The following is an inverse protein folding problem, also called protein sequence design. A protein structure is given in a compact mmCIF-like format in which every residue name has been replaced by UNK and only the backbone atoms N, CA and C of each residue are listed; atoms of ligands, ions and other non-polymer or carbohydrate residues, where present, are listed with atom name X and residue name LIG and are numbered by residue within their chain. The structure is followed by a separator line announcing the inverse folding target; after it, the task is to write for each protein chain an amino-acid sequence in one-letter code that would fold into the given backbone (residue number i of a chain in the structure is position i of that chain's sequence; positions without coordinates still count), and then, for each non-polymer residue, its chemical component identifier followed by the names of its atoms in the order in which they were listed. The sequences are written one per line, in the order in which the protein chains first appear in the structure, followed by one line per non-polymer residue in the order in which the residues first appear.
data_IF_564220890423
#
_entry.id   IF_564220890423
#
_cell.length_a   1.000
_cell.length_b   1.000
_cell.length_c   1.000
_cell.angle_alpha   90.00
_cell.angle_beta   90.00
_cell.angle_gamma   90.00
#
_symmetry.space_group_name_H-M   'P 1'
#
loop_
_entity.id
_entity.type
_entity.pdbx_description
1 polymer ?
#
# COMPACT_ATOMS: atom_id res chain seq x y z
N UNK A 1 2.61 -17.07 -1.27
CA UNK A 1 1.21 -16.47 -1.06
C UNK A 1 1.79 -14.95 -1.45
N UNK A 2 0.82 -14.13 -1.90
CA UNK A 2 0.78 -12.98 -2.38
C UNK A 2 1.12 -11.78 -1.37
N UNK A 3 2.08 -11.22 -1.24
CA UNK A 3 2.55 -10.31 -0.30
C UNK A 3 1.39 -9.22 -0.19
N UNK A 4 0.73 -8.64 -0.89
CA UNK A 4 -0.35 -7.49 -1.05
C UNK A 4 -1.27 -7.85 -0.69
N UNK A 5 -1.85 -9.14 -1.44
CA UNK A 5 -3.64 -10.09 -0.56
C UNK A 5 -4.00 -8.98 1.03
N UNK A 6 -2.68 -9.47 1.52
CA UNK A 6 -3.03 -9.39 3.04
C UNK A 6 -3.40 -8.26 3.29
N UNK A 7 -2.88 -7.24 2.88
CA UNK A 7 -2.40 -5.54 2.46
C UNK A 7 -3.74 -5.13 2.69
N UNK A 8 -3.58 -5.25 1.19
CA UNK A 8 -5.47 -4.93 0.58
C UNK A 8 -6.18 -5.12 1.17
N UNK A 9 -6.66 -6.45 2.22
CA UNK A 9 -7.52 -7.12 2.97
C UNK A 9 -7.69 -6.32 4.51
N UNK A 10 -6.31 -6.03 4.55
CA UNK A 10 -6.35 -4.92 5.76
C UNK A 10 -7.07 -3.31 5.74
N UNK A 11 -6.26 -2.94 4.79
CA UNK A 11 -6.95 -2.07 4.42
C UNK A 11 -8.22 -2.09 4.07
N UNK A 12 -8.76 -2.66 3.13
CA UNK A 12 -10.28 -2.46 3.10
C UNK A 12 -11.29 -2.44 4.09
N UNK A 13 -10.36 -3.42 4.76
CA UNK A 13 -11.43 -3.63 6.42
C UNK A 13 -11.39 -2.88 7.55
N UNK A 14 -10.35 -1.87 7.02
CA UNK A 14 -10.62 -0.70 8.19
C UNK A 14 -11.54 0.72 7.74
N UNK A 15 -12.39 0.58 8.83
CA UNK A 15 -13.58 1.98 8.62
C UNK A 15 -13.36 3.17 9.04
N UNK A 16 -12.01 3.63 9.70
CA UNK A 16 -11.42 4.79 10.34
C UNK A 16 -9.96 4.59 9.87
N UNK A 17 -9.62 6.06 10.13
CA UNK A 17 -8.41 6.74 10.09
C UNK A 17 -7.81 5.91 11.17
N UNK A 18 -7.99 5.70 12.35
CA UNK A 18 -7.24 5.20 13.15
C UNK A 18 -7.24 3.28 13.20
N UNK A 19 -8.04 2.65 12.66
CA UNK A 19 -7.73 1.51 12.04
C UNK A 19 -7.09 1.19 11.17
N UNK A 20 -7.12 2.02 10.29
CA UNK A 20 -5.93 2.18 9.28
C UNK A 20 -4.68 2.06 9.59
N UNK A 21 -4.36 3.12 10.89
CA UNK A 21 -3.09 3.18 11.66
C UNK A 21 -2.69 1.74 12.56
N UNK A 22 -3.82 1.01 13.15
CA UNK A 22 -3.55 -0.12 13.63
C UNK A 22 -2.77 -1.38 12.65
N UNK A 23 -4.31 -1.13 11.62
CA UNK A 23 -3.66 -2.05 10.72
C UNK A 23 -1.94 -2.19 9.76
N UNK A 24 -1.79 -1.19 9.43
CA UNK A 24 -0.80 -0.52 9.17
C UNK A 24 0.75 -1.61 10.33
N UNK A 25 0.29 -1.07 11.20
CA UNK A 25 1.48 -1.38 12.50
C UNK A 25 1.49 -2.78 12.60
N UNK A 26 0.19 -3.47 12.31
CA UNK A 26 0.67 -5.01 12.35
C UNK A 26 0.58 -5.86 10.92
N UNK A 27 0.52 -5.33 9.98
CA UNK A 27 0.76 -5.48 8.58
C UNK A 27 1.77 -5.28 7.40
N UNK A 28 1.85 -3.90 7.79
CA UNK A 28 2.87 -3.71 6.18
C UNK A 28 4.19 -3.10 7.13
N UNK A 29 5.36 -3.43 6.57
CA UNK A 29 6.73 -3.51 6.70
C UNK A 29 6.95 -2.04 6.52
N UNK A 30 7.92 -1.54 6.30
CA UNK A 30 8.55 -0.20 6.79
C UNK A 30 8.90 0.16 4.92
N UNK A 31 8.93 -0.86 3.99
CA UNK A 31 9.04 -0.98 2.35
C UNK A 31 8.38 -1.72 1.75
N UNK A 32 7.48 -1.59 0.56
CA UNK A 32 6.40 -2.17 0.10
C UNK A 32 7.47 -3.39 -0.75
N UNK A 33 6.90 -4.68 -0.59
CA UNK A 33 7.70 -5.66 -1.37
C UNK A 33 7.72 -5.40 -2.63
N UNK A 34 8.81 -5.79 -3.62
CA UNK A 34 9.00 -5.64 -4.70
C UNK A 34 7.56 -6.53 -5.81
N UNK A 35 7.35 -5.69 -6.59
CA UNK A 35 5.95 -7.43 -7.86
C UNK A 35 6.36 -8.11 -8.55
N UNK A 36 6.52 -9.06 -8.52
CA UNK A 36 6.43 -9.93 -9.07
C UNK A 36 5.80 -10.90 -10.10
N UNK A 37 4.83 -10.38 -10.05
CA UNK A 37 3.28 -10.57 -10.69
C UNK A 37 2.33 -10.08 -11.04
N UNK A 38 1.88 -10.41 -12.24
CA UNK A 38 0.19 -9.34 -12.70
C UNK A 38 -0.54 -9.56 -11.49
N UNK A 39 -0.43 -10.30 -10.76
CA UNK A 39 -1.73 -10.91 -9.84
C UNK A 39 -1.24 -9.50 -8.13
N UNK A 40 -0.20 -9.25 -7.74
CA UNK A 40 0.49 -8.61 -7.41
C UNK A 40 0.88 -7.44 -7.67
N UNK A 41 0.92 -6.90 -8.95
CA UNK A 41 0.44 -5.81 -9.69
C UNK A 41 -0.91 -4.81 -9.33
N UNK A 42 -1.95 -6.03 -9.63
CA UNK A 42 -3.38 -5.63 -9.42
C UNK A 42 -3.47 -5.05 -8.19
N UNK A 43 -3.09 -6.00 -6.62
CA UNK A 43 -3.30 -5.85 -5.80
C UNK A 43 -2.47 -4.62 -5.11
N UNK A 44 -1.35 -4.17 -5.58
CA UNK A 44 -0.38 -3.19 -5.43
C UNK A 44 -1.03 -1.89 -5.54
N UNK A 45 -1.70 -2.15 -6.68
CA UNK A 45 -2.46 -0.61 -7.71
C UNK A 45 -3.81 -0.59 -6.66
N UNK A 46 -4.70 -1.47 -6.38
CA UNK A 46 -5.92 -1.27 -5.74
C UNK A 46 -5.44 -0.42 -4.31
N UNK A 47 -4.37 -1.14 -3.79
CA UNK A 47 -3.69 -0.92 -2.14
C UNK A 47 -2.86 0.30 -2.26
N UNK A 48 -2.77 0.62 -3.54
CA UNK A 48 -2.29 2.11 -3.94
C UNK A 48 -3.79 3.25 -3.55
N UNK A 49 -4.87 2.45 -4.49
CA UNK A 49 -5.61 3.88 -4.31
C UNK A 49 -6.29 3.84 -3.11
N UNK A 50 -6.51 2.61 -2.40
CA UNK A 50 -7.14 2.21 -0.61
C UNK A 50 -6.55 3.41 0.23
N UNK A 51 -5.16 3.22 0.48
CA UNK A 51 -3.95 4.28 0.91
C UNK A 51 -3.67 5.68 0.63
N UNK A 52 -4.01 5.87 -0.77
CA UNK A 52 -4.02 7.44 -1.06
C UNK A 52 -5.28 8.44 -0.20
N UNK A 53 -6.44 7.56 -0.77
CA UNK A 53 -7.87 8.01 -0.56
C UNK A 53 -7.63 8.58 0.88
N UNK A 54 -6.69 7.51 1.93
CA UNK A 54 -7.13 7.74 3.56
C UNK A 54 -6.07 8.71 3.88
N UNK A 55 -5.01 9.50 3.04
CA UNK A 55 -3.80 9.51 3.49
C UNK A 55 -4.34 11.49 3.32
N UNK A 56 -4.40 12.44 4.03
CA UNK A 56 -4.34 13.73 3.78
C UNK A 56 -3.30 14.20 3.00
N UNK A 57 -3.81 15.22 2.20
CA UNK A 57 -3.08 15.50 0.53
C UNK A 57 -1.85 16.11 1.81
N UNK A 58 -1.87 16.88 2.74
CA UNK A 58 -0.77 17.66 3.84
C UNK A 58 0.13 16.81 4.44
N UNK A 59 -0.84 15.65 4.15
CA UNK A 59 0.45 14.78 5.50
C UNK A 59 1.85 13.90 4.51
N UNK A 60 2.74 14.19 4.58
CA UNK A 60 3.68 13.88 3.83
C UNK A 60 4.55 13.42 4.85
N UNK A 61 5.11 13.12 5.89
CA UNK A 61 6.01 12.78 6.81
C UNK A 61 5.53 11.38 7.67
N UNK A 62 3.97 11.21 7.89
CA UNK A 62 3.61 9.91 8.02
C UNK A 62 4.33 8.82 7.93
N UNK A 63 4.66 7.47 8.44
CA UNK A 63 4.64 6.44 7.79
C UNK A 63 3.70 5.78 6.82
N UNK A 64 2.71 5.94 6.55
CA UNK A 64 1.64 5.97 6.22
C UNK A 64 1.72 6.65 4.43
N UNK A 65 2.31 7.63 4.80
CA UNK A 65 2.10 8.43 3.43
C UNK A 65 3.65 8.00 2.74
N UNK A 66 4.65 7.97 3.31
CA UNK A 66 6.00 7.54 2.86
C UNK A 66 6.03 5.98 2.13
N UNK A 67 4.96 5.07 3.00
CA UNK A 67 4.85 3.64 2.33
C UNK A 67 4.08 4.04 1.00
N UNK A 68 2.83 4.42 1.26
CA UNK A 68 2.47 4.92 -0.66
C UNK A 68 3.16 5.46 -1.57
N UNK A 69 4.24 6.80 -1.23
CA UNK A 69 5.53 6.80 -2.06
C UNK A 69 5.92 6.25 -2.64
N UNK A 70 6.71 5.20 -1.36
CA UNK A 70 7.53 3.84 -1.98
C UNK A 70 6.56 2.90 -2.92
N UNK A 71 5.66 2.52 -2.40
CA UNK A 71 4.17 1.52 -2.79
C UNK A 71 4.17 2.22 -4.63
N UNK A 72 3.97 3.08 -4.87
CA UNK A 72 3.68 3.56 -6.21
C UNK A 72 5.21 3.68 -6.72
N UNK A 73 5.75 3.56 -6.11
CA UNK A 73 7.38 3.62 -6.90
C UNK A 73 7.75 1.93 -7.56
N UNK A 74 7.20 1.07 -6.51
CA UNK A 74 7.18 -0.17 -6.93
C UNK A 74 6.47 -0.20 -8.34
N UNK A 75 5.08 0.02 -8.27
CA UNK A 75 4.13 -0.24 -9.58
C UNK A 75 4.64 0.59 -10.49
N UNK A 76 5.52 1.62 -10.67
CA UNK A 76 6.01 2.53 -12.03
C UNK A 76 7.26 1.57 -12.15
N UNK A 77 8.01 1.02 -11.53
CA UNK A 77 8.96 0.09 -11.61
C UNK A 77 8.95 -1.43 -12.60
N UNK A 78 7.31 -1.48 -11.78
CA UNK A 78 6.84 -2.98 -12.60
C UNK A 78 6.62 -2.69 -14.26
N UNK A 79 5.62 -1.24 -13.96
CA UNK A 79 5.32 -1.06 -15.39
C UNK A 79 6.64 -1.06 -16.31
N UNK A 80 7.50 -0.19 -16.14
CA UNK A 80 8.57 -0.26 -16.69
C UNK A 80 9.55 -1.41 -17.21
N UNK A 81 9.34 -2.13 -16.39
CA UNK A 81 9.86 -3.46 -16.81
C UNK A 81 8.85 -4.43 -17.95
N UNK A 82 7.63 -4.01 -18.02
CA UNK A 82 6.96 -4.82 -19.36
C UNK A 82 7.38 -4.04 -20.10
#
# INVERSE_FOLDING_TARGET
MDNYEGQLKAVTAAVSKKQLEVAFRHFFGLVPPEITSEAEYADATALYAAMDSSVPPQDLHSPVARYVVALGMQITKWEIKK
#
